data_IF_126435196565
#
_entry.id   IF_126435196565
#
_cell.length_a   1.000
_cell.length_b   1.000
_cell.length_c   1.000
_cell.angle_alpha   90.00
_cell.angle_beta   90.00
_cell.angle_gamma   90.00
#
_symmetry.space_group_name_H-M   'P 1'
#
loop_
_entity.id
_entity.type
_entity.pdbx_description
1 polymer ?
#
# COMPACT_ATOMS: atom_id res chain seq x y z
N UNK A 1 -16.55 8.91 -17.47
CA UNK A 1 -15.62 8.34 -18.23
C UNK A 1 -14.79 6.99 -18.33
N UNK A 2 -15.11 6.06 -18.60
CA UNK A 2 -14.34 4.77 -18.10
C UNK A 2 -12.93 4.96 -18.51
N UNK A 3 -11.66 4.79 -17.61
CA UNK A 3 -10.58 4.90 -17.55
C UNK A 3 -9.96 3.50 -17.95
N UNK A 4 -9.47 3.69 -19.50
CA UNK A 4 -8.76 2.44 -20.24
C UNK A 4 -8.32 1.82 -19.41
N UNK A 5 -7.32 1.83 -18.32
CA UNK A 5 -6.35 1.65 -17.75
C UNK A 5 -6.79 1.06 -16.13
N UNK A 6 -8.30 1.01 -16.31
CA UNK A 6 -9.05 0.26 -14.95
C UNK A 6 -8.80 -1.26 -15.11
N UNK A 7 -8.82 -2.13 -14.31
CA UNK A 7 -8.75 -3.24 -14.69
C UNK A 7 -9.68 -4.37 -13.83
N UNK A 8 -10.24 -5.09 -14.15
CA UNK A 8 -10.67 -6.18 -13.08
C UNK A 8 -9.76 -7.08 -12.41
N UNK A 9 -9.20 -7.40 -11.40
CA UNK A 9 -8.56 -8.06 -11.15
C UNK A 9 -9.12 -9.69 -11.62
N UNK A 10 -8.33 -10.76 -12.39
CA UNK A 10 -8.78 -12.37 -12.29
C UNK A 10 -7.49 -12.92 -11.93
N UNK A 11 -7.89 -14.20 -11.91
CA UNK A 11 -6.93 -14.99 -11.72
C UNK A 11 -6.19 -15.62 -12.21
N UNK A 12 -4.60 -15.79 -12.35
CA UNK A 12 -3.62 -16.59 -13.39
C UNK A 12 -3.58 -17.21 -12.95
N UNK A 13 -3.13 -17.94 -13.88
CA UNK A 13 -2.91 -19.61 -14.66
C UNK A 13 -1.38 -19.45 -14.12
N UNK A 14 -0.60 -18.87 -14.74
CA UNK A 14 1.14 -18.63 -14.03
C UNK A 14 1.07 -17.98 -12.64
N UNK A 15 1.98 -18.61 -11.70
CA UNK A 15 2.19 -18.57 -10.55
C UNK A 15 3.77 -17.84 -10.45
N UNK A 16 4.07 -17.47 -11.69
CA UNK A 16 5.28 -16.28 -11.34
C UNK A 16 4.91 -14.83 -11.01
N UNK A 17 5.56 -14.31 -9.57
CA UNK A 17 4.99 -13.19 -8.75
C UNK A 17 5.45 -11.72 -9.42
N UNK A 18 6.41 -11.89 -10.61
CA UNK A 18 6.43 -10.99 -11.65
C UNK A 18 6.00 -10.21 -12.60
N UNK A 19 4.91 -11.34 -12.88
CA UNK A 19 4.41 -10.88 -14.08
C UNK A 19 2.39 -11.20 -13.97
N UNK A 20 2.43 -10.08 -15.05
CA UNK A 20 0.89 -10.13 -15.22
C UNK A 20 0.27 -10.00 -16.49
N UNK A 21 -0.58 -10.79 -17.11
CA UNK A 21 -1.59 -10.79 -17.73
C UNK A 21 -2.52 -10.07 -18.15
N UNK A 22 -2.63 -9.15 -19.32
CA UNK A 22 -3.63 -8.69 -20.10
C UNK A 22 -4.12 -9.42 -21.26
N UNK A 23 -5.33 -8.83 -22.13
CA UNK A 23 -5.50 -9.19 -23.85
C UNK A 23 -4.58 -8.41 -24.57
N UNK A 24 -4.38 -9.36 -25.58
CA UNK A 24 -4.23 -8.08 -26.82
C UNK A 24 -3.89 -6.74 -27.19
N UNK A 25 -5.38 -6.93 -27.35
CA UNK A 25 -6.30 -5.66 -27.34
C UNK A 25 -6.38 -4.64 -26.45
N UNK A 26 -6.45 -5.04 -25.18
CA UNK A 26 -5.91 -3.90 -23.98
C UNK A 26 -4.69 -3.43 -24.23
N UNK A 27 -3.89 -4.10 -24.27
CA UNK A 27 -2.01 -3.94 -24.82
C UNK A 27 -1.95 -3.31 -25.33
N UNK A 28 -2.70 -3.51 -26.70
CA UNK A 28 -2.67 -2.13 -27.87
C UNK A 28 -3.20 -0.96 -28.03
N UNK A 29 -4.18 -1.16 -26.77
CA UNK A 29 -4.84 0.00 -25.82
C UNK A 29 -4.34 1.26 -25.65
N UNK A 30 -3.56 0.76 -24.75
CA UNK A 30 -2.22 0.99 -23.63
C UNK A 30 -1.17 1.28 -24.14
N UNK A 31 -1.04 1.18 -24.94
CA UNK A 31 0.30 1.04 -25.79
C UNK A 31 1.34 0.33 -25.06
N UNK A 32 1.50 -0.98 -24.61
CA UNK A 32 1.95 -1.63 -24.17
C UNK A 32 2.12 -2.67 -24.81
N UNK A 33 4.01 -3.05 -24.97
CA UNK A 33 4.33 -4.65 -25.09
C UNK A 33 4.82 -5.58 -24.25
N UNK A 34 4.88 -6.18 -25.11
CA UNK A 34 4.82 -7.69 -24.12
C UNK A 34 6.52 -7.30 -23.71
N UNK A 35 6.68 -7.94 -22.52
CA UNK A 35 7.52 -7.38 -21.77
C UNK A 35 7.91 -6.25 -20.86
N UNK A 36 6.91 -4.96 -21.59
CA UNK A 36 7.13 -4.22 -20.65
C UNK A 36 6.87 -4.14 -19.06
N UNK A 37 7.54 -3.38 -18.61
CA UNK A 37 7.65 -3.26 -17.26
C UNK A 37 6.25 -2.44 -16.47
N UNK A 38 5.15 -2.75 -16.28
CA UNK A 38 4.31 -1.71 -15.76
C UNK A 38 4.49 -1.99 -14.31
N UNK A 39 3.43 -0.89 -14.00
CA UNK A 39 2.93 -0.34 -12.42
C UNK A 39 1.67 -0.33 -12.34
N UNK A 40 1.40 -1.02 -11.34
CA UNK A 40 0.24 -1.47 -10.89
C UNK A 40 -0.32 -0.55 -9.81
N UNK A 41 -1.11 -0.45 -9.37
CA UNK A 41 -1.58 0.73 -7.87
C UNK A 41 -3.06 -0.08 -7.76
N UNK A 42 -3.33 -0.72 -6.46
CA UNK A 42 -4.28 -1.23 -5.63
C UNK A 42 -5.15 -0.16 -4.56
N UNK A 43 -5.22 -0.88 -4.01
CA UNK A 43 -6.42 -0.45 -2.76
C UNK A 43 -4.60 0.33 -1.51
N UNK A 44 -5.36 1.21 -0.58
CA UNK A 44 -4.44 1.60 0.47
C UNK A 44 -3.32 2.00 -0.09
N UNK A 45 -3.30 2.69 -0.93
CA UNK A 45 -1.89 3.08 -1.99
C UNK A 45 -1.06 2.32 -2.19
N UNK A 46 -0.94 1.15 -2.20
CA UNK A 46 -0.55 0.22 -2.49
C UNK A 46 -0.01 -0.50 -3.87
N UNK A 47 1.19 -0.18 -4.26
CA UNK A 47 2.13 -0.38 -5.61
C UNK A 47 2.72 -1.46 -5.83
N UNK A 48 3.12 -2.26 -6.77
CA UNK A 48 4.27 -3.13 -7.30
C UNK A 48 4.19 -2.35 -8.78
N UNK A 49 5.88 -3.05 -8.87
CA UNK A 49 6.29 -3.07 -10.18
C UNK A 49 6.09 -5.16 -11.10
N UNK A 50 5.17 -4.64 -12.36
CA UNK A 50 4.92 -6.54 -12.52
C UNK A 50 5.66 -5.83 -14.33
N UNK A 51 5.96 -7.35 -14.71
CA UNK A 51 6.38 -7.14 -16.28
C UNK A 51 5.22 -7.79 -16.92
N UNK A 52 4.35 -6.71 -18.05
CA UNK A 52 3.08 -7.32 -18.73
C UNK A 52 3.19 -8.39 -19.81
N UNK A 53 2.79 -9.23 -19.57
CA UNK A 53 2.43 -10.59 -21.22
C UNK A 53 1.00 -10.42 -21.63
N UNK A 54 0.69 -10.57 -22.90
CA UNK A 54 -0.08 -11.09 -23.86
C UNK A 54 -0.64 -12.57 -23.32
N UNK A 55 -2.30 -12.55 -22.81
CA UNK A 55 -2.78 -13.78 -22.99
C UNK A 55 -3.99 -13.86 -23.97
N UNK A 56 -4.10 -14.36 -24.47
CA UNK A 56 -5.33 -14.19 -25.37
C UNK A 56 -6.73 -15.31 -24.97
N UNK A 57 -6.54 -15.78 -23.74
CA UNK A 57 -7.98 -16.26 -22.66
C UNK A 57 -8.05 -15.10 -21.74
N UNK A 58 -7.55 -13.76 -21.86
CA UNK A 58 -7.73 -12.98 -20.69
C UNK A 58 -8.76 -12.25 -21.60
N UNK A 59 -9.81 -11.78 -20.52
CA UNK A 59 -10.83 -10.52 -21.43
C UNK A 59 -9.98 -9.13 -21.48
N UNK A 60 -10.68 -8.25 -22.15
CA UNK A 60 -10.28 -6.87 -22.21
C UNK A 60 -10.64 -5.91 -20.71
N UNK A 61 -11.53 -6.58 -20.01
CA UNK A 61 -11.79 -5.26 -19.08
C UNK A 61 -11.07 -5.65 -18.01
N UNK A 62 -9.90 -6.97 -17.99
CA UNK A 62 -9.52 -8.03 -16.61
C UNK A 62 -7.75 -7.99 -17.07
N UNK A 63 -7.46 -7.68 -15.52
CA UNK A 63 -5.74 -8.25 -15.53
C UNK A 63 -5.71 -9.26 -14.65
N UNK A 64 -4.80 -10.60 -14.92
CA UNK A 64 -4.75 -11.76 -14.18
C UNK A 64 -3.47 -11.27 -13.80
N UNK A 65 -3.47 -11.58 -12.33
CA UNK A 65 -2.08 -11.63 -11.36
C UNK A 65 -2.52 -13.06 -10.40
N UNK A 66 -1.15 -13.35 -9.97
CA UNK A 66 -1.19 -14.44 -9.06
C UNK A 66 -1.58 -13.94 -7.04
N UNK A 67 -1.75 -14.65 -6.35
CA UNK A 67 -1.88 -14.24 -5.39
C UNK A 67 -1.05 -13.62 -4.84
N UNK A 68 0.18 -13.54 -5.22
CA UNK A 68 1.20 -12.88 -4.10
C UNK A 68 0.96 -11.17 -4.47
N UNK A 69 1.06 -11.00 -5.86
CA UNK A 69 0.92 -9.59 -6.46
C UNK A 69 -0.40 -9.14 -6.21
N UNK A 70 -1.56 -9.80 -5.82
CA UNK A 70 -2.74 -9.38 -5.35
C UNK A 70 -2.50 -8.86 -3.87
N UNK A 71 -1.85 -9.92 -3.27
CA UNK A 71 -1.46 -9.68 -1.60
C UNK A 71 -0.97 -7.96 -1.34
N UNK A 72 0.17 -8.11 -2.41
CA UNK A 72 0.65 -6.51 -2.46
C UNK A 72 0.30 -5.41 -3.06
N UNK A 73 -0.96 -5.79 -3.69
CA UNK A 73 -1.95 -4.80 -4.01
C UNK A 73 -3.06 -4.46 -2.79
N UNK A 74 -3.20 -5.58 -2.06
CA UNK A 74 -4.43 -5.65 -1.20
C UNK A 74 -5.53 -5.71 -2.17
N UNK A 75 -5.39 -6.00 -3.05
CA UNK A 75 -6.89 -6.71 -3.73
C UNK A 75 -7.38 -7.81 -4.05
N UNK A 76 -8.51 -8.40 -3.89
CA UNK A 76 -9.07 -9.52 -4.33
C UNK A 76 -9.67 -9.82 -5.86
N UNK A 77 -10.21 -10.93 -5.79
CA UNK A 77 -11.03 -11.19 -7.10
C UNK A 77 -11.88 -10.22 -8.08
N UNK A 78 -11.85 -9.85 -8.11
CA UNK A 78 -13.20 -8.90 -9.03
C UNK A 78 -12.75 -7.58 -8.23
N UNK A 79 -11.82 -6.89 -7.56
CA UNK A 79 -11.15 -5.65 -7.86
C UNK A 79 -10.92 -5.20 -8.65
N UNK A 80 -10.57 -3.96 -8.69
CA UNK A 80 -9.98 -2.60 -10.05
C UNK A 80 -9.25 -2.27 -9.34
N UNK A 81 -7.84 -2.89 -9.89
CA UNK A 81 -6.89 -2.10 -9.78
C UNK A 81 -6.46 -0.76 -11.52
N UNK A 82 -5.48 -0.30 -11.27
CA UNK A 82 -4.66 0.64 -12.22
C UNK A 82 -3.43 0.02 -12.90
N UNK A 83 -3.52 0.33 -14.08
CA UNK A 83 -2.17 0.04 -15.24
C UNK A 83 -1.48 1.08 -15.65
N UNK A 84 -0.45 1.47 -15.23
CA UNK A 84 0.52 2.37 -16.06
C UNK A 84 1.83 2.03 -16.61
N UNK A 85 2.37 2.52 -17.17
CA UNK A 85 3.65 1.63 -18.41
C UNK A 85 4.87 2.55 -17.17
N UNK A 86 5.79 1.66 -17.09
CA UNK A 86 7.08 1.97 -16.28
C UNK A 86 8.53 2.51 -16.95
N UNK A 87 8.39 2.92 -18.18
CA UNK A 87 9.79 2.74 -18.84
C UNK A 87 10.90 3.29 -18.24
N UNK A 88 10.72 4.11 -17.04
CA UNK A 88 12.01 4.49 -16.56
C UNK A 88 12.56 3.47 -15.35
N UNK A 89 11.88 2.55 -15.08
CA UNK A 89 12.78 1.49 -14.08
C UNK A 89 14.27 1.57 -14.23
N UNK A 90 14.92 1.06 -13.26
CA UNK A 90 16.60 1.27 -13.49
C UNK A 90 16.70 -0.48 -12.49
N UNK A 91 18.06 -0.44 -13.26
CA UNK A 91 18.73 -1.51 -12.49
C UNK A 91 19.01 -1.14 -11.00
N UNK A 92 18.68 -2.43 -10.08
CA UNK A 92 18.86 -2.19 -8.73
C UNK A 92 20.76 -1.59 -8.49
N UNK A 93 20.99 -0.86 -7.73
CA UNK A 93 22.62 -1.02 -6.74
C UNK A 93 22.66 -2.24 -6.28
N UNK A 94 20.98 -1.95 -5.38
CA UNK A 94 21.58 -2.55 -4.22
C UNK A 94 19.81 -3.12 -3.50
N UNK A 95 19.41 -4.29 -3.20
CA UNK A 95 18.21 -4.37 -2.23
C UNK A 95 18.45 -4.95 -1.00
N UNK A 96 17.46 -4.97 0.15
CA UNK A 96 17.83 -5.49 1.28
C UNK A 96 16.14 -6.22 1.27
N UNK A 97 16.32 -7.64 1.54
CA UNK A 97 14.81 -8.17 1.81
C UNK A 97 15.05 -9.14 2.97
N UNK A 98 14.04 -9.20 3.77
CA UNK A 98 14.23 -10.13 5.18
C UNK A 98 13.39 -11.18 4.67
N UNK A 99 13.80 -12.42 5.36
CA UNK A 99 12.33 -13.45 5.49
C UNK A 99 11.39 -13.34 6.94
N UNK A 100 10.36 -13.78 6.70
CA UNK A 100 9.19 -14.16 7.74
C UNK A 100 9.55 -15.18 8.57
N UNK A 101 9.70 -14.60 9.64
CA UNK A 101 9.82 -16.03 10.83
C UNK A 101 9.63 -17.03 10.40
N UNK A 102 7.90 -16.88 10.48
CA UNK A 102 7.72 -18.54 10.69
C UNK A 102 7.96 -19.46 9.58
N UNK A 103 8.28 -18.92 8.30
CA UNK A 103 8.90 -19.50 7.16
C UNK A 103 10.49 -20.42 7.20
N UNK A 104 10.72 -19.48 8.21
CA UNK A 104 12.59 -19.76 8.11
C UNK A 104 13.00 -20.22 9.68
N UNK A 105 11.56 -21.21 10.50
CA UNK A 105 11.81 -21.55 11.72
C UNK A 105 12.26 -23.20 11.20
N UNK A 106 13.58 -23.72 12.02
CA UNK A 106 13.93 -24.65 11.86
C UNK A 106 14.77 -24.72 10.54
N UNK A 107 14.94 -23.58 9.84
CA UNK A 107 15.71 -23.81 8.29
C UNK A 107 17.42 -23.43 8.74
N UNK A 108 18.06 -24.69 8.46
CA UNK A 108 19.80 -24.11 8.23
C UNK A 108 20.36 -24.20 6.94
N UNK A 109 21.43 -23.34 6.71
CA UNK A 109 22.23 -22.93 5.60
C UNK A 109 21.71 -21.64 5.25
N UNK A 110 22.32 -21.02 4.09
CA UNK A 110 22.41 -19.60 3.26
C UNK A 110 21.20 -19.52 2.78
N UNK A 111 20.87 -18.47 3.25
CA UNK A 111 18.86 -18.20 2.86
C UNK A 111 19.22 -17.85 0.92
N UNK A 112 20.30 -17.20 1.00
CA UNK A 112 20.71 -16.13 -0.57
C UNK A 112 20.67 -17.27 -1.11
N UNK A 113 21.88 -18.44 -0.92
CA UNK A 113 22.42 -19.42 -2.22
C UNK A 113 21.54 -20.39 -2.30
N UNK A 114 19.96 -20.81 -1.18
CA UNK A 114 19.10 -21.52 -1.52
C UNK A 114 17.81 -21.11 -2.30
N UNK A 115 17.65 -19.96 -1.86
CA UNK A 115 16.82 -19.09 -2.18
C UNK A 115 16.42 -18.04 -3.28
N UNK A 116 17.53 -17.19 -2.81
CA UNK A 116 16.96 -15.91 -3.48
C UNK A 116 18.14 -16.17 -4.68
N UNK A 117 19.22 -16.41 -4.64
CA UNK A 117 19.78 -16.34 -5.56
C UNK A 117 19.26 -17.26 -6.98
N UNK A 118 19.02 -18.42 -7.29
CA UNK A 118 18.11 -18.86 -8.02
C UNK A 118 16.77 -18.62 -8.35
N UNK A 119 16.42 -17.56 -7.73
CA UNK A 119 14.94 -17.02 -7.98
C UNK A 119 14.94 -15.75 -8.69
N UNK A 120 16.53 -14.64 -8.59
CA UNK A 120 16.76 -13.86 -9.49
C UNK A 120 17.60 -13.88 -10.40
N UNK A 121 18.33 -15.03 -10.84
CA UNK A 121 19.22 -15.49 -11.46
C UNK A 121 18.49 -15.40 -12.72
N UNK A 122 19.43 -14.31 -13.85
CA UNK A 122 19.01 -13.70 -15.06
C UNK A 122 17.68 -13.61 -15.57
N UNK A 123 16.91 -13.36 -13.77
CA UNK A 123 15.16 -13.53 -14.33
C UNK A 123 14.97 -11.67 -14.69
N UNK A 124 16.09 -10.88 -14.28
CA UNK A 124 15.47 -9.34 -14.46
C UNK A 124 14.26 -9.07 -13.37
N UNK A 125 13.98 -9.56 -12.75
CA UNK A 125 12.77 -9.30 -11.62
C UNK A 125 12.44 -7.68 -11.35
N UNK A 126 11.29 -7.03 -11.68
CA UNK A 126 11.23 -5.63 -11.23
C UNK A 126 10.27 -5.82 -9.69
N UNK A 127 11.11 -5.19 -8.53
CA UNK A 127 10.15 -5.51 -7.15
C UNK A 127 9.85 -4.16 -6.73
N UNK A 128 9.04 -3.51 -6.11
CA UNK A 128 8.92 -2.63 -5.08
C UNK A 128 9.06 -2.62 -3.86
N UNK A 129 9.52 -1.89 -3.10
CA UNK A 129 10.02 -1.56 -1.49
C UNK A 129 8.40 -1.99 -0.59
N UNK A 130 8.39 -2.93 -0.07
CA UNK A 130 7.19 -3.70 0.92
C UNK A 130 6.65 -4.45 0.21
N UNK A 131 6.96 -5.14 -0.88
CA UNK A 131 6.43 -6.24 -1.56
C UNK A 131 6.57 -7.28 -0.93
N UNK A 132 6.01 -8.18 -0.15
CA UNK A 132 6.67 -9.92 -0.48
C UNK A 132 6.38 -10.90 -0.76
N UNK A 133 6.89 -11.58 -1.08
CA UNK A 133 7.48 -12.61 -2.29
C UNK A 133 7.63 -13.86 -1.93
N UNK A 134 6.74 -14.86 -2.25
CA UNK A 134 6.71 -16.67 -1.86
C UNK A 134 7.92 -17.30 -2.85
N UNK A 135 9.20 -17.45 -2.48
CA UNK A 135 10.14 -18.59 -3.41
C UNK A 135 10.11 -20.07 -3.06
N UNK A 136 9.20 -21.05 -3.45
CA UNK A 136 9.30 -22.55 -3.27
C UNK A 136 10.75 -23.00 -3.50
N UNK A 137 11.06 -23.56 -2.47
CA UNK A 137 12.55 -24.33 -2.46
C UNK A 137 11.59 -25.74 -2.47
N UNK A 138 13.04 -26.86 -2.43
CA UNK A 138 12.57 -28.78 -2.54
C UNK A 138 11.63 -28.81 -2.09
N UNK A 139 11.47 -28.92 -0.65
CA UNK A 139 10.68 -28.85 0.73
C UNK A 139 10.18 -28.33 1.56
N UNK A 140 10.44 -26.42 1.27
CA UNK A 140 9.79 -25.64 2.35
C UNK A 140 9.80 -24.52 0.97
N UNK A 141 8.62 -23.79 1.16
CA UNK A 141 8.59 -22.51 1.18
C UNK A 141 9.23 -21.11 2.01
N UNK A 142 9.39 -20.26 1.60
CA UNK A 142 9.86 -19.07 2.30
C UNK A 142 9.79 -17.99 1.72
N UNK A 143 9.17 -16.90 2.23
CA UNK A 143 8.55 -15.87 2.49
C UNK A 143 8.81 -14.83 2.71
N UNK A 144 9.41 -13.74 1.99
CA UNK A 144 11.07 -12.23 2.25
C UNK A 144 9.74 -11.29 1.97
N UNK A 145 10.35 -10.22 2.10
CA UNK A 145 9.62 -9.21 2.20
C UNK A 145 10.51 -8.00 1.84
N UNK A 146 10.68 -7.40 1.23
CA UNK A 146 11.54 -5.97 0.95
C UNK A 146 11.74 -4.94 1.45
N UNK A 147 12.53 -5.24 1.95
CA UNK A 147 12.58 -4.00 2.76
C UNK A 147 13.37 -2.53 2.25
N UNK A 148 14.35 -2.51 1.66
CA UNK A 148 14.39 -1.55 0.65
C UNK A 148 15.02 -1.66 -0.43
N UNK A 149 15.19 -0.92 -1.32
CA UNK A 149 15.51 -0.85 -2.69
C UNK A 149 16.43 0.78 -3.39
N UNK A 150 17.34 0.57 -3.96
CA UNK A 150 18.55 1.27 -4.20
C UNK A 150 18.35 1.15 -5.79
N UNK A 151 18.03 2.03 -6.61
CA UNK A 151 17.13 3.22 -6.38
C UNK A 151 15.88 2.86 -5.26
N UNK A 152 15.20 3.81 -4.55
CA UNK A 152 13.93 3.80 -4.26
C UNK A 152 12.86 4.43 -5.13
N UNK A 153 11.28 3.63 -5.03
CA UNK A 153 10.67 2.71 -4.13
C UNK A 153 11.04 1.51 -5.07
N UNK A 154 11.34 1.21 -6.06
CA UNK A 154 11.71 0.45 -6.71
C UNK A 154 12.56 -0.07 -7.89
N UNK A 155 12.91 -0.95 -8.58
CA UNK A 155 13.95 -1.87 -9.51
C UNK A 155 14.14 -2.60 -10.04
N UNK A 156 14.95 -3.09 -11.24
CA UNK A 156 15.17 -4.52 -11.63
C UNK A 156 16.03 -5.01 -10.98
N UNK A 157 15.86 -5.74 -10.40
CA UNK A 157 17.19 -7.09 -9.99
C UNK A 157 17.82 -7.53 -10.96
N UNK A 158 19.00 -7.46 -11.33
CA UNK A 158 19.83 -7.52 -12.55
C UNK A 158 20.72 -8.48 -11.80
N UNK A 159 21.97 -8.78 -12.54
CA UNK A 159 23.11 -9.33 -12.22
C UNK A 159 24.46 -9.24 -11.31
N UNK A 160 24.25 -7.78 -11.18
CA UNK A 160 25.17 -6.83 -10.51
C UNK A 160 24.19 -6.11 -9.65
N UNK A 161 23.26 -6.26 -8.88
CA UNK A 161 22.83 -5.98 -8.21
C UNK A 161 22.58 -6.89 -7.24
N UNK A 162 23.64 -6.29 -5.49
CA UNK A 162 23.79 -6.90 -4.65
C UNK A 162 22.74 -6.83 -3.92
N UNK A 163 22.41 -8.11 -3.29
CA UNK A 163 21.23 -8.72 -2.70
C UNK A 163 21.66 -9.07 -1.19
N UNK A 164 21.30 -7.79 -0.41
CA UNK A 164 21.33 -8.40 0.89
C UNK A 164 20.21 -9.21 1.64
N UNK A 165 20.37 -9.72 2.64
CA UNK A 165 19.64 -10.86 3.34
C UNK A 165 19.96 -10.62 4.94
N UNK A 166 20.70 -10.24 5.43
CA UNK A 166 21.28 -10.28 6.63
C UNK A 166 20.19 -9.05 7.39
N UNK A 167 20.26 -9.52 8.71
CA UNK A 167 19.14 -9.03 10.37
C UNK A 167 18.24 -9.85 10.50
N UNK A 168 17.51 -9.79 11.39
CA UNK A 168 16.41 -10.63 12.44
C UNK A 168 15.45 -10.62 10.94
N UNK A 169 14.49 -11.95 10.93
CA UNK A 169 13.25 -12.34 10.46
C UNK A 169 12.51 -11.13 10.84
N UNK A 170 11.46 -10.97 10.14
CA UNK A 170 10.09 -9.97 10.06
C UNK A 170 8.79 -10.72 10.87
N UNK A 171 8.98 -10.12 11.98
CA UNK A 171 7.54 -11.23 12.23
C UNK A 171 5.96 -11.36 11.88
N UNK A 172 5.25 -12.62 11.64
CA UNK A 172 4.30 -12.73 10.94
C UNK A 172 3.14 -11.86 11.24
N UNK A 173 3.37 -11.53 12.65
CA UNK A 173 1.97 -10.19 13.18
C UNK A 173 2.02 -9.23 12.97
N UNK A 174 3.47 -8.64 12.83
CA UNK A 174 3.69 -7.02 12.13
C UNK A 174 3.53 -7.19 10.39
N UNK A 175 3.37 -7.91 9.78
CA UNK A 175 2.91 -8.14 8.42
C UNK A 175 0.88 -7.94 8.36
N UNK A 176 1.16 -9.14 9.17
CA UNK A 176 -0.66 -9.71 9.25
C UNK A 176 -1.61 -8.20 9.87
N UNK A 177 -0.88 -7.58 11.13
CA UNK A 177 -1.59 -6.24 10.71
C UNK A 177 -1.74 -5.44 9.90
N UNK A 178 -0.45 -5.11 9.02
CA UNK A 178 -0.26 -4.57 8.12
C UNK A 178 -1.25 -4.68 6.72
N UNK A 179 -0.98 -5.95 6.85
CA UNK A 179 -2.36 -6.67 5.77
C UNK A 179 -3.70 -6.37 6.12
N UNK A 180 -4.45 -6.45 7.12
CA UNK A 180 -5.16 -6.28 8.25
C UNK A 180 -5.78 -5.05 7.98
N UNK A 181 -4.71 -3.92 8.10
CA UNK A 181 -4.96 -2.49 8.04
C UNK A 181 -6.50 -1.45 7.45
N UNK A 182 -7.28 -1.57 7.82
CA UNK A 182 -8.11 -0.73 7.96
C UNK A 182 -8.40 -0.01 6.52
N UNK A 183 -9.36 -0.24 5.55
CA UNK A 183 -9.98 0.51 4.75
C UNK A 183 -11.17 1.05 4.67
N UNK A 184 -11.67 1.29 3.41
CA UNK A 184 -12.94 2.18 2.99
C UNK A 184 -13.93 0.45 2.75
N UNK A 185 -13.60 -0.63 2.60
CA UNK A 185 -14.27 -1.72 2.19
C UNK A 185 -14.64 -1.86 3.20
N UNK A 186 -13.73 -1.98 4.86
CA UNK A 186 -14.46 -2.46 5.88
C UNK A 186 -15.42 -1.65 6.92
N UNK A 187 -15.94 -0.61 6.06
CA UNK A 187 -16.71 0.37 6.66
C UNK A 187 -18.12 0.25 5.61
N UNK A 188 -18.98 -0.59 6.89
CA UNK A 188 -20.71 -0.59 6.57
C UNK A 188 -21.51 0.65 6.27
N UNK A 189 -22.39 0.48 5.52
CA UNK A 189 -23.83 1.64 5.74
C UNK A 189 -22.84 3.06 5.28
N UNK A 190 -21.64 3.42 5.63
CA UNK A 190 -21.62 4.95 5.61
C UNK A 190 -21.43 5.29 4.24
N UNK A 191 -21.80 5.04 3.42
CA UNK A 191 -21.30 5.03 1.72
C UNK A 191 -21.68 6.36 1.14
N UNK A 192 -22.55 7.49 1.81
CA UNK A 192 -22.81 8.83 1.53
C UNK A 192 -21.68 9.75 2.51
N UNK A 193 -21.54 9.11 4.04
CA UNK A 193 -20.62 10.02 4.31
C UNK A 193 -19.21 9.49 4.10
N UNK A 194 -18.80 8.31 3.25
CA UNK A 194 -17.25 7.87 2.73
C UNK A 194 -17.17 9.13 1.38
N UNK A 195 -18.10 9.21 1.01
CA UNK A 195 -18.20 10.09 -0.12
C UNK A 195 -17.69 11.54 0.36
N UNK A 196 -18.92 12.18 0.72
CA UNK A 196 -18.03 13.34 1.64
C UNK A 196 -16.65 13.51 1.98
N UNK A 197 -16.25 12.77 2.90
CA UNK A 197 -15.26 12.50 3.68
C UNK A 197 -13.84 12.45 2.73
N UNK A 198 -13.72 11.56 1.38
CA UNK A 198 -13.47 11.79 0.59
C UNK A 198 -12.94 13.21 -0.28
N UNK A 199 -14.04 13.61 -0.43
CA UNK A 199 -14.52 15.00 -1.07
C UNK A 199 -13.20 16.40 -0.25
N UNK A 200 -13.58 15.85 1.13
CA UNK A 200 -13.20 17.00 1.99
C UNK A 200 -11.83 16.20 2.48
N UNK A 201 -11.19 15.85 2.55
CA UNK A 201 -9.79 15.04 2.51
C UNK A 201 -9.24 14.95 1.90
N UNK A 202 -9.40 13.82 1.41
CA UNK A 202 -8.84 12.99 -0.61
C UNK A 202 -8.42 13.97 -1.16
N UNK A 203 -9.50 14.73 -1.51
CA UNK A 203 -9.22 15.49 -3.36
C UNK A 203 -8.69 16.83 -2.75
N UNK A 204 -8.70 17.42 -1.29
CA UNK A 204 -7.46 18.16 -0.98
C UNK A 204 -5.92 17.78 -1.37
N UNK A 205 -5.61 16.97 -0.66
CA UNK A 205 -4.39 15.91 -0.23
C UNK A 205 -4.18 15.73 -1.40
N UNK A 206 -4.85 15.02 -2.79
CA UNK A 206 -4.43 14.11 -3.97
C UNK A 206 -4.08 15.74 -4.95
N UNK A 207 -5.02 16.57 -4.70
CA UNK A 207 -5.26 17.54 -5.55
C UNK A 207 -5.24 18.80 -5.27
N UNK A 208 -4.00 19.40 -4.95
CA UNK A 208 -3.98 20.90 -4.10
C UNK A 208 -3.85 21.92 -5.35
N UNK A 209 -3.41 21.75 -6.15
CA UNK A 209 -3.64 22.24 -7.35
C UNK A 209 -5.26 22.63 -7.98
N UNK A 210 -5.98 21.85 -7.89
CA UNK A 210 -7.63 22.19 -8.65
C UNK A 210 -8.21 23.35 -7.60
N UNK A 211 -7.80 23.07 -5.70
CA UNK A 211 -8.51 24.21 -5.30
C UNK A 211 -7.39 25.59 -5.09
N UNK A 212 -6.04 25.29 -5.38
CA UNK A 212 -5.43 26.32 -5.57
C UNK A 212 -6.20 27.11 -7.23
N UNK A 213 -6.40 26.72 -8.12
CA UNK A 213 -6.72 27.07 -9.72
C UNK A 213 -8.30 28.01 -9.05
N UNK A 214 -9.03 27.15 -8.19
CA UNK A 214 -10.11 27.77 -8.50
C UNK A 214 -10.05 28.83 -7.30
N UNK A 215 -9.37 28.80 -6.61
CA UNK A 215 -8.95 30.21 -5.31
C UNK A 215 -9.99 29.44 -3.82
N UNK A 216 -10.40 28.82 -3.81
CA UNK A 216 -11.09 28.02 -2.18
C UNK A 216 -10.29 27.22 -1.96
N UNK A 217 -9.89 27.71 -0.18
CA UNK A 217 -9.32 27.36 0.68
C UNK A 217 -10.40 25.77 0.86
N UNK A 218 -9.28 24.59 1.27
CA UNK A 218 -10.40 23.56 1.56
C UNK A 218 -10.46 23.79 2.74
N UNK A 219 -11.57 22.76 3.48
CA UNK A 219 -12.10 22.83 4.84
C UNK A 219 -10.64 21.89 5.48
N UNK A 220 -10.47 22.33 7.12
CA UNK A 220 -9.25 21.97 7.61
C UNK A 220 -9.86 21.31 8.83
N UNK A 221 -10.99 21.29 9.23
CA UNK A 221 -11.97 20.49 10.68
C UNK A 221 -12.73 19.81 10.08
N UNK A 222 -13.01 18.66 10.29
CA UNK A 222 -14.36 17.94 10.07
C UNK A 222 -14.74 17.29 11.49
N UNK A 223 -15.86 17.22 11.68
CA UNK A 223 -16.57 16.79 13.15
C UNK A 223 -16.98 15.79 12.22
N UNK A 224 -17.33 14.13 13.03
CA UNK A 224 -17.48 13.07 12.34
C UNK A 224 -18.82 12.97 13.57
N UNK A 225 -19.67 13.12 13.56
CA UNK A 225 -21.36 12.86 14.87
C UNK A 225 -22.02 12.12 15.01
N UNK A 226 -22.28 11.14 16.07
CA UNK A 226 -23.11 10.06 15.78
C UNK A 226 -22.84 9.05 16.56
N UNK A 227 -23.92 8.15 17.47
CA UNK A 227 -24.19 7.27 18.38
C UNK A 227 -23.04 6.91 18.40
N UNK A 228 -22.48 6.35 20.17
CA UNK A 228 -21.27 5.30 19.72
C UNK A 228 -21.55 4.24 18.93
N UNK A 229 -20.30 3.58 18.58
CA UNK A 229 -20.74 2.09 17.87
C UNK A 229 -20.87 2.40 16.45
N UNK A 230 -20.77 3.91 15.64
CA UNK A 230 -21.23 3.89 14.29
C UNK A 230 -20.37 3.96 14.20
N UNK A 231 -18.92 3.70 13.88
CA UNK A 231 -17.47 3.32 13.41
C UNK A 231 -16.89 4.79 12.71
N UNK A 232 -17.13 5.84 13.72
CA UNK A 232 -16.68 7.12 13.83
C UNK A 232 -14.62 6.99 13.54
N UNK A 233 -14.34 6.19 14.59
CA UNK A 233 -12.80 6.06 14.50
C UNK A 233 -12.66 5.10 13.68
N UNK A 234 -13.13 3.72 12.94
CA UNK A 234 -13.39 3.06 11.77
C UNK A 234 -12.82 3.85 10.63
N UNK A 235 -13.65 5.14 10.68
CA UNK A 235 -13.83 6.06 9.09
C UNK A 235 -12.11 6.83 9.34
N UNK A 236 -11.77 7.84 10.32
CA UNK A 236 -10.71 7.78 10.86
C UNK A 236 -9.40 6.93 10.32
N UNK A 237 -9.13 5.94 10.46
CA UNK A 237 -8.50 5.03 10.41
C UNK A 237 -8.21 4.84 8.67
N UNK A 238 -9.47 4.19 8.21
CA UNK A 238 -9.49 3.94 6.74
C UNK A 238 -8.82 5.19 6.17
N UNK A 239 -9.50 6.79 6.30
CA UNK A 239 -9.27 7.65 5.84
C UNK A 239 -7.66 7.65 5.50
N UNK A 240 -6.67 7.73 6.74
CA UNK A 240 -5.94 7.48 7.03
C UNK A 240 -4.54 6.65 5.58
N UNK A 241 -5.14 4.91 6.21
CA UNK A 241 -4.47 4.66 4.99
C UNK A 241 -4.36 4.30 3.78
N UNK A 242 -5.70 4.89 3.24
CA UNK A 242 -6.27 5.27 1.59
C UNK A 242 -5.89 6.42 1.41
N UNK A 243 -5.30 7.71 2.11
CA UNK A 243 -4.88 8.81 2.26
C UNK A 243 -3.41 8.58 1.95
N UNK A 244 -2.69 7.91 2.40
CA UNK A 244 -1.27 7.71 2.94
C UNK A 244 -0.19 8.50 3.75
N UNK A 245 -1.45 9.63 4.47
CA UNK A 245 -1.40 10.51 4.98
C UNK A 245 -0.68 10.14 6.48
N UNK A 246 0.47 10.91 7.03
CA UNK A 246 0.84 10.59 8.37
C UNK A 246 -0.55 10.61 9.45
N UNK A 247 -1.36 9.99 9.92
CA UNK A 247 -1.86 9.55 11.08
C UNK A 247 -1.53 10.00 12.45
N UNK A 248 -2.08 10.78 13.34
CA UNK A 248 -2.31 11.27 14.76
C UNK A 248 -3.35 11.39 15.30
N UNK A 249 -3.15 9.94 16.02
CA UNK A 249 -4.56 9.73 16.98
C UNK A 249 -4.56 10.35 18.42
N UNK A 250 -5.11 11.44 18.71
CA UNK A 250 -5.66 12.47 20.39
C UNK A 250 -6.56 11.29 21.04
N UNK A 251 -6.95 10.93 22.01
CA UNK A 251 -8.00 10.40 22.64
C UNK A 251 -7.96 10.75 23.78
N UNK A 252 -9.67 11.48 23.75
CA UNK A 252 -10.09 12.94 24.81
C UNK A 252 -9.42 12.62 26.34
N UNK A 253 -10.05 10.88 26.26
CA UNK A 253 -10.15 10.92 28.05
C UNK A 253 -8.49 10.51 28.59
N UNK A 254 -7.58 10.31 27.75
CA UNK A 254 -6.58 10.11 27.80
C UNK A 254 -5.36 11.74 27.65
N UNK A 255 -5.75 12.38 27.21
CA UNK A 255 -5.54 13.72 27.58
C UNK A 255 -5.79 14.22 28.57
N UNK A 256 -7.44 13.93 29.29
CA UNK A 256 -7.71 14.19 30.36
C UNK A 256 -7.38 13.71 31.78
N UNK A 257 -6.54 12.80 31.40
CA UNK A 257 -6.49 11.78 32.50
C UNK A 257 -5.00 12.45 33.11
N UNK A 258 -4.07 13.66 32.43
CA UNK A 258 -2.78 14.10 32.58
C UNK A 258 -2.85 14.68 33.74
N UNK A 259 -1.91 15.25 34.44
CA UNK A 259 -1.46 16.77 35.01
C UNK A 259 -1.97 18.02 34.76
N UNK A 260 -2.34 19.25 35.14
CA UNK A 260 -2.31 20.07 34.51
C UNK A 260 -1.34 20.53 33.99
N UNK A 261 -1.33 21.17 32.38
CA UNK A 261 -0.31 21.86 31.75
C UNK A 261 0.75 20.96 31.26
N UNK A 262 0.37 19.20 31.24
CA UNK A 262 0.79 18.12 30.29
C UNK A 262 0.06 18.31 29.15
N UNK A 263 -1.67 17.55 29.78
CA UNK A 263 -2.21 18.00 28.51
C UNK A 263 -2.25 18.94 27.52
N UNK A 264 -2.16 19.85 27.77
CA UNK A 264 -1.65 20.88 26.85
C UNK A 264 -0.49 20.79 26.18
N UNK A 265 0.63 20.44 27.10
CA UNK A 265 1.69 20.28 26.19
C UNK A 265 1.99 18.87 24.96
N UNK A 266 0.87 17.98 25.83
CA UNK A 266 1.17 16.66 24.33
C UNK A 266 0.07 17.51 23.45
N UNK A 267 -0.85 18.07 23.57
CA UNK A 267 -1.51 18.41 22.76
C UNK A 267 -1.08 19.79 21.48
N UNK A 268 -0.11 20.27 21.79
CA UNK A 268 0.75 20.98 21.36
C UNK A 268 1.91 20.11 20.28
N UNK A 269 2.58 19.00 20.85
CA UNK A 269 3.37 18.22 20.33
C UNK A 269 2.57 17.01 19.39
N UNK A 270 1.19 16.93 19.16
CA UNK A 270 0.42 16.34 18.24
C UNK A 270 0.35 17.07 17.16
N UNK A 271 0.03 18.20 16.96
CA UNK A 271 -0.05 19.03 16.26
C UNK A 271 1.19 19.44 15.24
N UNK A 272 2.51 20.06 16.47
CA UNK A 272 3.96 19.83 15.53
C UNK A 272 4.72 18.71 14.82
N UNK A 273 3.87 17.27 15.61
CA UNK A 273 4.30 16.29 14.96
C UNK A 273 3.72 16.38 13.23
N UNK A 274 2.32 15.90 13.81
CA UNK A 274 1.89 16.40 12.57
C UNK A 274 2.06 17.34 11.25
N UNK A 275 2.71 18.60 11.77
CA UNK A 275 2.83 19.81 10.60
C UNK A 275 3.96 19.27 10.45
N UNK A 276 5.08 18.83 10.62
CA UNK A 276 6.06 18.37 10.61
C UNK A 276 6.37 16.86 9.72
N UNK A 277 5.66 16.41 10.08
CA UNK A 277 5.08 14.97 8.92
C UNK A 277 3.98 15.23 7.22
N UNK A 278 3.80 16.60 7.25
CA UNK A 278 2.69 16.64 6.03
C UNK A 278 3.10 15.87 4.78
N UNK A 279 2.27 15.85 4.23
CA UNK A 279 0.54 15.53 4.38
C UNK A 279 0.40 14.86 5.92
N UNK A 280 -0.43 15.39 6.60
CA UNK A 280 -1.00 14.85 7.99
C UNK A 280 -2.76 14.64 8.44
N UNK A 281 -3.25 13.86 9.04
CA UNK A 281 -4.08 13.94 10.06
C UNK A 281 -3.91 13.52 11.01
N UNK A 282 -4.87 14.90 11.77
CA UNK A 282 -5.10 14.66 13.19
C UNK A 282 -6.28 14.28 13.37
N UNK A 283 -6.40 13.19 13.98
CA UNK A 283 -7.65 12.27 14.54
C UNK A 283 -8.35 12.81 16.09
N UNK A 284 -9.02 13.69 16.56
CA UNK A 284 -9.39 13.56 17.89
C UNK A 284 -10.65 13.18 18.21
N UNK A 285 -10.52 12.02 19.08
CA UNK A 285 -11.51 10.93 19.19
C UNK A 285 -11.90 11.03 21.03
N UNK A 286 -13.80 11.44 21.13
CA UNK A 286 -14.51 12.35 22.23
C UNK A 286 -14.04 13.03 22.65
N UNK A 287 -13.61 14.59 21.19
CA UNK A 287 -13.45 15.43 21.31
C UNK A 287 -14.52 16.27 22.64
N UNK A 288 -16.01 15.49 22.89
CA UNK A 288 -16.74 16.36 23.92
C UNK A 288 -15.87 16.06 25.47
N UNK A 289 -14.97 15.26 25.18
CA UNK A 289 -14.28 14.77 26.31
C UNK A 289 -13.08 16.34 26.98
N UNK A 290 -12.18 17.10 25.80
CA UNK A 290 -11.54 18.17 26.27
C UNK A 290 -12.31 19.47 25.66
N UNK A 291 -13.37 19.57 24.78
CA UNK A 291 -14.36 20.85 24.68
C UNK A 291 -15.59 20.88 25.01
N UNK A 292 -15.80 20.16 26.37
CA UNK A 292 -17.28 20.55 26.74
C UNK A 292 -17.49 21.72 26.40
N UNK A 293 -18.88 22.18 26.34
CA UNK A 293 -19.61 23.71 26.63
C UNK A 293 -19.42 24.16 28.08
N UNK A 294 -18.18 25.37 28.23
CA UNK A 294 -18.43 26.22 29.21
C UNK A 294 -19.27 27.43 29.54
#
# INVERSE_FOLDING_TARGET
KIRPNRLIVDDAVNDDNSVVALSQAKMDELQLFRGDTVQLRGKRRKESVCIVLSDETCPDEKIRMNRVVRNNLRVRISDIVSVEACPNVKYGKRIHVLPIDDTVEGITGNLFEVFLKPYFLEAYRPIHKGDTFTIRGRMRKVEFKVVQTDPAPYCIVSPDTIIHSEGSPIKREEEEEALNAIGYDDIGGCRKQLAQIKEMIELPLRHPSLFKAIGVKPPRGILLFGPPGTGKTLIARAVANETGAFFFLINGPEIMSKLAGESESNLRKAFEEAEHNAPAIVFIDELDAIAPKR
#
